data_IF_219150924437
#
_entry.id   IF_219150924437
#
_cell.length_a   1.000
_cell.length_b   1.000
_cell.length_c   1.000
_cell.angle_alpha   90.00
_cell.angle_beta   90.00
_cell.angle_gamma   90.00
#
_symmetry.space_group_name_H-M   'P 1'
#
loop_
_entity.id
_entity.type
_entity.pdbx_description
1 polymer ?
#
# COMPACT_ATOMS: atom_id res chain seq x y z
N UNK A 1 9.91 -3.06 16.48
CA UNK A 1 10.19 -2.28 18.26
C UNK A 1 11.89 -1.87 17.90
N UNK A 2 12.17 -0.71 18.49
CA UNK A 2 13.40 -0.69 18.61
C UNK A 2 13.97 -1.17 19.98
N UNK A 3 15.24 -1.87 19.68
CA UNK A 3 16.44 -2.49 21.08
C UNK A 3 16.71 -1.31 21.65
N UNK A 4 16.05 -1.32 22.96
CA UNK A 4 16.28 -0.72 23.91
C UNK A 4 18.04 -0.10 24.13
N UNK A 5 18.73 -1.13 23.46
CA UNK A 5 20.20 -1.15 24.45
C UNK A 5 21.05 0.03 23.43
N UNK A 6 21.01 0.01 21.56
CA UNK A 6 21.40 0.10 20.66
C UNK A 6 20.82 1.14 19.69
N UNK A 7 18.96 0.76 19.75
CA UNK A 7 18.35 1.43 18.93
C UNK A 7 17.71 0.95 17.68
N UNK A 8 18.46 -0.30 17.33
CA UNK A 8 18.44 -0.59 16.03
C UNK A 8 17.45 -1.64 15.88
N UNK A 9 17.13 -1.84 15.16
CA UNK A 9 15.43 -3.12 14.79
C UNK A 9 15.54 -4.13 15.53
N UNK A 10 14.30 -4.57 15.84
CA UNK A 10 14.51 -5.61 16.51
C UNK A 10 13.33 -6.92 16.20
N UNK A 11 13.71 -8.18 16.04
CA UNK A 11 12.29 -8.92 15.40
C UNK A 11 11.70 -9.37 16.32
N UNK A 12 10.58 -10.17 16.28
CA UNK A 12 9.44 -10.87 17.38
C UNK A 12 9.94 -12.35 16.87
N UNK A 13 10.34 -12.97 17.84
CA UNK A 13 10.65 -13.86 17.65
C UNK A 13 9.40 -15.49 18.03
N UNK A 14 8.47 -15.26 18.92
CA UNK A 14 7.78 -15.50 19.93
C UNK A 14 6.86 -14.43 20.30
N UNK A 15 5.33 -14.79 20.33
CA UNK A 15 4.06 -14.05 21.26
C UNK A 15 3.18 -15.01 21.51
N UNK A 16 3.01 -14.93 22.90
CA UNK A 16 1.90 -15.65 23.26
C UNK A 16 0.48 -14.11 24.07
N UNK A 17 -0.47 -15.17 24.16
CA UNK A 17 -1.73 -14.16 24.53
C UNK A 17 -1.43 -14.15 26.23
N UNK A 18 -1.55 -13.24 27.01
CA UNK A 18 -1.96 -12.83 28.48
C UNK A 18 -3.31 -12.86 28.82
N UNK A 19 -4.04 -12.10 27.29
CA UNK A 19 -5.49 -11.74 28.03
C UNK A 19 -5.98 -11.43 26.32
N UNK A 20 -7.30 -11.45 26.34
CA UNK A 20 -7.75 -11.20 24.69
C UNK A 20 -7.08 -9.57 24.38
N UNK A 21 -6.60 -8.96 25.09
CA UNK A 21 -6.01 -7.80 24.47
C UNK A 21 -4.67 -7.15 24.83
N UNK A 22 -3.95 -8.19 25.48
CA UNK A 22 -2.64 -8.18 26.19
C UNK A 22 -1.63 -9.39 25.55
N UNK A 23 -0.39 -8.92 25.17
CA UNK A 23 0.63 -10.07 24.17
C UNK A 23 1.48 -9.76 24.93
N UNK A 24 2.29 -10.94 25.20
CA UNK A 24 3.48 -11.33 26.02
C UNK A 24 4.20 -11.32 24.94
N UNK A 25 5.49 -10.08 24.27
CA UNK A 25 6.07 -10.17 22.93
C UNK A 25 7.89 -10.92 23.00
N UNK A 26 8.31 -11.45 22.60
CA UNK A 26 9.77 -11.44 22.94
C UNK A 26 10.56 -11.34 21.46
N UNK A 27 11.47 -10.47 21.38
CA UNK A 27 12.43 -9.87 20.61
C UNK A 27 13.55 -10.13 20.53
N UNK A 28 14.37 -10.09 19.37
CA UNK A 28 16.07 -10.38 18.94
C UNK A 28 16.25 -9.27 18.37
N UNK A 29 17.23 -8.62 19.20
CA UNK A 29 17.93 -7.54 17.86
C UNK A 29 18.42 -7.83 17.07
N UNK A 30 18.50 -7.23 15.59
CA UNK A 30 19.04 -7.60 14.30
C UNK A 30 20.63 -6.84 14.09
N UNK A 31 21.04 -6.40 15.37
CA UNK A 31 22.47 -6.21 15.11
C UNK A 31 23.64 -6.93 16.00
N UNK A 32 23.66 -7.65 15.31
CA UNK A 32 24.79 -9.24 15.49
C UNK A 32 25.60 -9.16 16.54
N UNK A 33 26.07 -7.16 16.87
CA UNK A 33 27.23 -7.14 17.81
C UNK A 33 26.26 -6.87 19.33
N UNK A 34 25.03 -6.56 19.31
CA UNK A 34 24.08 -5.99 20.54
C UNK A 34 23.43 -7.35 20.85
N UNK A 35 22.80 -8.16 19.48
CA UNK A 35 22.61 -9.27 19.84
C UNK A 35 21.14 -9.73 21.33
N UNK A 36 20.56 -8.60 21.83
CA UNK A 36 19.89 -8.29 22.56
C UNK A 36 18.82 -8.99 22.46
N UNK A 37 18.26 -9.98 23.49
CA UNK A 37 16.92 -10.81 23.61
C UNK A 37 16.14 -10.18 24.97
N UNK A 38 15.33 -9.55 24.30
CA UNK A 38 13.78 -9.04 25.48
C UNK A 38 12.23 -9.42 25.62
N UNK A 39 12.04 -9.50 26.44
CA UNK A 39 10.28 -8.70 26.26
C UNK A 39 9.92 -7.81 26.51
N UNK A 40 8.26 -7.74 25.79
CA UNK A 40 7.70 -6.78 26.05
C UNK A 40 6.36 -6.94 26.00
N UNK A 41 5.45 -6.14 26.72
CA UNK A 41 4.03 -6.66 26.85
C UNK A 41 3.49 -5.34 25.40
N UNK A 42 2.18 -5.80 24.64
CA UNK A 42 1.65 -5.06 23.57
C UNK A 42 0.03 -5.08 24.01
N UNK A 43 -0.21 -3.84 24.33
CA UNK A 43 -2.04 -3.99 24.24
C UNK A 43 -3.05 -3.30 23.20
N UNK A 44 -3.99 -3.67 22.97
CA UNK A 44 -4.63 -3.18 22.50
C UNK A 44 -5.60 -1.76 23.55
N UNK A 45 -5.38 -0.54 23.08
CA UNK A 45 -5.75 0.45 23.96
C UNK A 45 -6.99 0.98 23.62
N UNK A 46 -7.42 1.19 22.49
CA UNK A 46 -8.38 1.97 22.08
C UNK A 46 -9.03 1.88 20.38
N UNK A 47 -10.06 1.69 20.42
CA UNK A 47 -10.50 1.71 18.56
C UNK A 47 -10.64 2.91 18.27
N UNK A 48 -9.24 2.85 16.85
CA UNK A 48 -9.98 3.80 15.48
C UNK A 48 -10.72 3.41 14.73
N UNK A 49 -10.98 2.55 14.25
CA UNK A 49 -11.92 2.02 13.65
C UNK A 49 -12.83 0.59 13.96
N UNK A 50 -14.40 0.83 14.40
CA UNK A 50 -14.82 0.14 14.79
C UNK A 50 -14.45 -1.66 13.70
N UNK A 51 -14.85 -2.45 14.13
CA UNK A 51 -14.78 -4.27 14.03
C UNK A 51 -15.85 -3.98 13.47
N UNK A 52 -16.11 -5.00 12.14
CA UNK A 52 -17.24 -5.41 11.28
C UNK A 52 -18.10 -6.47 12.16
N UNK A 53 -17.18 -7.35 12.64
CA UNK A 53 -17.39 -8.43 13.37
C UNK A 53 -17.21 -8.27 15.60
N UNK A 54 -18.01 -7.52 15.95
CA UNK A 54 -17.58 -7.16 17.41
C UNK A 54 -17.66 -8.69 18.60
N UNK A 55 -16.34 -8.59 19.08
CA UNK A 55 -16.70 -9.73 19.89
C UNK A 55 -17.15 -8.93 21.01
N UNK A 56 -18.03 -9.00 21.96
CA UNK A 56 -19.23 -8.71 22.79
C UNK A 56 -18.60 -8.61 24.26
N UNK A 57 -17.50 -9.21 24.13
CA UNK A 57 -16.23 -9.56 25.77
C UNK A 57 -15.48 -8.45 25.75
N UNK A 58 -15.06 -7.49 24.58
CA UNK A 58 -13.93 -6.65 24.32
C UNK A 58 -14.84 -5.19 24.44
N UNK A 59 -14.30 -4.77 25.41
CA UNK A 59 -14.82 -3.06 25.48
C UNK A 59 -13.36 -2.13 25.54
N UNK A 60 -13.11 -1.56 24.11
CA UNK A 60 -11.80 -0.68 24.09
C UNK A 60 -12.92 0.85 24.15
N UNK A 61 -12.43 2.06 24.40
CA UNK A 61 -12.52 3.01 24.31
C UNK A 61 -12.73 3.39 22.63
N UNK A 62 -13.24 4.35 22.12
CA UNK A 62 -13.04 5.38 21.10
C UNK A 62 -12.25 6.24 21.35
N UNK A 63 -10.71 6.16 19.83
CA UNK A 63 -9.87 7.61 19.45
C UNK A 63 -11.12 8.43 19.88
N UNK A 64 -10.20 9.72 20.27
CA UNK A 64 -11.33 10.97 20.00
C UNK A 64 -11.47 11.48 18.90
N UNK A 65 -12.29 11.77 17.82
CA UNK A 65 -12.01 12.92 16.82
C UNK A 65 -11.35 14.10 17.46
N UNK A 66 -10.20 13.91 16.23
CA UNK A 66 -8.82 14.89 16.65
C UNK A 66 -8.13 14.35 17.45
N UNK A 67 -7.75 13.01 17.42
CA UNK A 67 -6.21 12.26 17.60
C UNK A 67 -6.17 11.96 16.55
N UNK A 68 -6.71 11.06 15.28
CA UNK A 68 -6.34 10.96 14.41
C UNK A 68 -5.55 12.13 13.34
N UNK A 69 -4.11 11.93 13.15
CA UNK A 69 -3.14 13.16 12.42
C UNK A 69 -4.18 12.97 11.25
N UNK A 70 -4.54 14.16 10.80
CA UNK A 70 -5.46 14.86 9.18
C UNK A 70 -4.54 13.88 8.18
N UNK A 71 -5.35 13.01 7.52
CA UNK A 71 -4.76 12.26 6.33
C UNK A 71 -4.88 13.87 5.63
N UNK A 72 -3.21 13.73 5.44
CA UNK A 72 -2.83 14.53 3.59
C UNK A 72 -3.97 14.86 2.99
N UNK A 73 -4.51 15.74 2.39
CA UNK A 73 -5.24 15.72 1.60
C UNK A 73 -4.65 15.49 0.00
N UNK A 74 -5.37 14.56 -0.69
CA UNK A 74 -4.46 13.84 -2.01
C UNK A 74 -3.93 14.89 -2.84
N UNK A 75 -2.72 14.97 -3.03
CA UNK A 75 -1.93 15.92 -4.03
C UNK A 75 -2.77 15.74 -5.19
N UNK A 76 -3.06 17.56 -5.72
CA UNK A 76 -3.42 17.80 -6.94
C UNK A 76 -2.88 16.85 -8.12
N UNK A 77 -3.69 16.30 -8.72
CA UNK A 77 -3.48 15.75 -10.05
C UNK A 77 -2.12 15.69 -10.81
N UNK A 78 -1.23 15.31 -10.72
CA UNK A 78 0.09 15.17 -11.74
C UNK A 78 -0.66 15.84 -12.92
N UNK A 79 0.22 17.16 -13.81
CA UNK A 79 -0.33 17.58 -14.76
C UNK A 79 -0.21 16.43 -15.61
N UNK A 80 -1.38 16.95 -17.01
CA UNK A 80 -1.21 15.73 -18.43
C UNK A 80 0.04 15.30 -18.83
N UNK A 81 0.26 14.17 -18.81
CA UNK A 81 1.65 13.72 -19.79
C UNK A 81 1.33 14.30 -21.36
N UNK A 82 2.26 14.82 -21.90
CA UNK A 82 2.39 15.26 -22.99
C UNK A 82 2.08 14.38 -23.82
N UNK A 83 1.48 14.89 -24.49
CA UNK A 83 0.92 14.06 -26.27
C UNK A 83 2.40 13.45 -26.41
N UNK A 84 2.42 12.29 -26.89
CA UNK A 84 3.44 11.43 -27.59
C UNK A 84 3.93 12.22 -28.83
N UNK A 85 5.20 12.24 -29.21
CA UNK A 85 5.84 12.79 -30.38
C UNK A 85 5.77 12.68 -31.61
N UNK A 86 4.80 11.72 -31.83
CA UNK A 86 4.52 11.08 -32.74
C UNK A 86 3.60 11.54 -33.96
N UNK A 87 2.76 12.42 -33.39
CA UNK A 87 1.29 13.54 -34.31
C UNK A 87 1.69 14.22 -34.81
N UNK A 88 2.99 14.22 -35.45
CA UNK A 88 3.32 15.14 -36.44
C UNK A 88 3.68 15.22 -37.92
N UNK A 89 2.08 14.72 -38.41
CA UNK A 89 2.26 14.87 -39.93
C UNK A 89 2.96 14.33 -41.12
N UNK A 90 3.07 13.07 -40.80
CA UNK A 90 3.63 12.06 -42.10
C UNK A 90 2.34 11.70 -43.37
N UNK A 91 2.11 11.91 -44.48
CA UNK A 91 1.24 11.85 -44.82
C UNK A 91 1.16 10.21 -45.33
N UNK A 92 0.34 9.37 -45.09
CA UNK A 92 0.14 7.99 -45.35
C UNK A 92 0.26 8.05 -46.82
N UNK A 93 1.39 7.57 -47.65
CA UNK A 93 1.20 7.02 -48.87
C UNK A 93 0.73 5.53 -48.79
N UNK A 94 -0.74 5.68 -49.87
CA UNK A 94 -0.87 4.17 -50.62
C UNK A 94 -0.96 4.47 -51.81
N UNK A 95 -0.13 3.07 -51.68
CA UNK A 95 0.38 2.55 -53.73
C UNK A 95 -0.85 2.35 -54.37
N UNK A 96 -1.41 2.71 -55.86
CA UNK A 96 -2.27 2.68 -56.39
C UNK A 96 -2.68 1.51 -56.55
N UNK A 97 -4.19 1.37 -56.44
CA UNK A 97 -4.76 0.34 -57.15
C UNK A 97 -4.53 -0.25 -58.62
N UNK A 98 -4.25 -1.50 -58.60
CA UNK A 98 -4.67 -2.21 -60.06
C UNK A 98 -5.60 -2.15 -60.61
N UNK A 99 -6.04 -1.25 -61.90
CA UNK A 99 -7.27 -0.86 -62.28
C UNK A 99 -7.93 -2.34 -63.17
N UNK A 100 -8.70 -2.72 -63.08
CA UNK A 100 -9.56 -4.09 -63.84
C UNK A 100 -10.32 -2.64 -64.69
N UNK A 101 -9.83 -2.98 -66.20
CA UNK A 101 -10.32 -2.14 -67.18
C UNK A 101 -11.38 -3.10 -67.89
N UNK A 102 -12.74 -3.16 -67.90
CA UNK A 102 -14.06 -3.21 -69.14
C UNK A 102 -14.59 -4.55 -69.15
N UNK A 103 -15.42 -4.63 -69.18
CA UNK A 103 -16.35 -5.50 -69.75
C UNK A 103 -17.70 -4.57 -70.37
N UNK A 104 -17.90 -4.31 -71.29
CA UNK A 104 -18.95 -3.29 -72.10
C UNK A 104 -19.47 -4.06 -73.14
N UNK A 105 -20.14 -5.00 -73.47
CA UNK A 105 -21.18 -5.54 -74.34
C UNK A 105 -20.65 -5.64 -76.44
N UNK A 106 -20.53 -6.69 -76.71
CA UNK A 106 -21.91 -7.17 -77.79
C UNK A 106 -21.55 -6.15 -79.06
N UNK A 107 -21.19 -6.71 -79.73
CA UNK A 107 -20.76 -6.42 -81.33
C UNK A 107 -20.21 -7.09 -82.20
#
# INVERSE_FOLDING_TARGET
MSCPHCNSPSTVRFARPLSAMVREVTYRCENDDCGHGFVAQIAAIRTTIPSANPNPTVHLPFAKPGMLAPVPAPKPAAKPMPTPANDDGQPVVHPPAANDAADLMTG
#
